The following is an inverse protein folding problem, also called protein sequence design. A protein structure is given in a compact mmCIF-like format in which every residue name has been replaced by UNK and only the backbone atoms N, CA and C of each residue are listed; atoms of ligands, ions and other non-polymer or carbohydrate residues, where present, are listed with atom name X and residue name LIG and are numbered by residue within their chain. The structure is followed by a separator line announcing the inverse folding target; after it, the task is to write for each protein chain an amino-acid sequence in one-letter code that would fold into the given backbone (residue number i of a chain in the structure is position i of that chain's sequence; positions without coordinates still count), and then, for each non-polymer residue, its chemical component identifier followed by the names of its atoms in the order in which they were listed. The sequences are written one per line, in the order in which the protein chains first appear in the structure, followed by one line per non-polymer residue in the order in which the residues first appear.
data_IF_442252190274
#
_entry.id   IF_442252190274
#
_cell.length_a   1.000
_cell.length_b   1.000
_cell.length_c   1.000
_cell.angle_alpha   90.00
_cell.angle_beta   90.00
_cell.angle_gamma   90.00
#
_symmetry.space_group_name_H-M   'P 1'
#
loop_
_entity.id
_entity.type
_entity.pdbx_description
1 polymer ?
#
# COMPACT_ATOMS: atom_id res chain seq x y z
N UNK A 1 19.36 -2.99 6.22
CA UNK A 1 19.78 -1.70 5.85
C UNK A 1 20.30 -1.29 5.96
N UNK A 2 20.91 -0.38 4.96
CA UNK A 2 22.83 0.71 5.05
C UNK A 2 22.37 2.26 5.31
N UNK A 3 21.88 2.13 6.35
CA UNK A 3 21.77 3.85 6.38
C UNK A 3 23.52 4.55 6.67
N UNK A 4 23.78 4.64 5.12
CA UNK A 4 25.30 5.59 5.37
C UNK A 4 24.58 7.41 5.21
N UNK A 5 25.06 7.52 6.55
CA UNK A 5 25.74 8.94 6.57
C UNK A 5 26.47 9.74 5.42
N UNK A 6 26.15 9.85 4.17
CA UNK A 6 27.05 10.46 3.46
C UNK A 6 27.62 12.07 3.24
N UNK A 7 28.54 11.62 3.87
CA UNK A 7 29.29 13.73 2.96
C UNK A 7 29.40 14.09 2.01
N UNK A 8 29.18 12.91 0.62
CA UNK A 8 29.21 13.24 -0.48
C UNK A 8 28.08 13.12 -0.95
N UNK A 9 27.92 13.93 -2.19
CA UNK A 9 26.71 13.59 -3.17
C UNK A 9 26.13 11.82 -3.52
N UNK A 10 25.15 11.75 -3.40
CA UNK A 10 24.93 10.28 -3.68
C UNK A 10 23.77 10.47 -5.04
N UNK A 11 23.67 9.64 -6.37
CA UNK A 11 22.83 9.41 -7.06
C UNK A 11 22.44 8.03 -6.97
N UNK A 12 20.67 8.31 -6.89
CA UNK A 12 19.40 7.04 -6.25
C UNK A 12 18.67 7.27 -7.83
N UNK A 13 18.76 6.06 -8.42
CA UNK A 13 17.06 6.22 -9.16
C UNK A 13 16.27 5.18 -8.90
N UNK A 14 14.61 5.13 -8.99
CA UNK A 14 13.60 4.57 -8.67
C UNK A 14 13.15 3.77 -10.25
N UNK A 15 13.35 2.63 -10.23
CA UNK A 15 12.49 1.40 -10.89
C UNK A 15 11.64 0.11 -10.34
N UNK A 16 10.90 0.67 -10.41
CA UNK A 16 9.46 -0.84 -10.24
C UNK A 16 10.30 -0.49 -8.26
N UNK A 17 10.97 -0.68 -7.59
CA UNK A 17 11.29 -0.17 -5.78
C UNK A 17 11.17 0.85 -5.53
N UNK A 18 10.66 0.91 -4.47
CA UNK A 18 10.00 2.19 -3.87
C UNK A 18 11.19 2.77 -3.02
N UNK A 19 11.51 4.20 -3.40
CA UNK A 19 12.83 5.02 -2.98
C UNK A 19 12.16 6.37 -2.38
N UNK A 20 12.78 6.77 -1.65
CA UNK A 20 12.30 8.58 -0.84
C UNK A 20 13.34 8.67 0.03
N UNK A 21 13.46 10.25 -0.21
CA UNK A 21 14.29 10.96 -0.09
C UNK A 21 13.22 11.37 1.54
N UNK A 22 13.97 11.36 2.95
CA UNK A 22 14.13 12.32 4.10
C UNK A 22 14.79 13.15 4.18
N UNK A 23 13.74 14.23 4.35
CA UNK A 23 14.65 15.63 4.34
C UNK A 23 15.00 15.90 5.72
N UNK A 24 15.97 16.04 6.35
CA UNK A 24 16.63 16.45 7.49
C UNK A 24 17.18 18.24 7.80
N UNK A 25 17.34 18.16 9.03
CA UNK A 25 18.66 19.58 9.19
C UNK A 25 19.58 19.18 8.82
N UNK A 26 20.13 20.47 8.40
CA UNK A 26 21.77 19.98 7.35
C UNK A 26 22.22 18.81 7.27
N UNK A 27 21.06 17.89 6.65
CA UNK A 27 21.64 15.98 6.32
C UNK A 27 19.91 15.70 5.60
N UNK A 28 20.34 14.74 4.47
CA UNK A 28 19.36 14.37 3.91
C UNK A 28 19.63 13.08 3.60
N UNK A 29 18.54 12.15 3.60
CA UNK A 29 18.95 10.55 3.18
C UNK A 29 18.00 9.85 2.42
N UNK A 30 18.44 9.14 2.40
CA UNK A 30 17.53 7.76 1.07
C UNK A 30 17.07 6.67 1.74
N UNK A 31 16.36 6.38 1.30
CA UNK A 31 15.42 4.91 2.17
C UNK A 31 14.73 4.41 1.14
N UNK A 32 14.02 3.11 1.25
CA UNK A 32 12.87 2.63 0.76
C UNK A 32 12.01 2.49 1.20
N UNK A 33 11.74 2.73 2.89
CA UNK A 33 11.07 3.34 4.08
C UNK A 33 11.00 3.77 4.30
N UNK A 34 9.82 5.09 5.32
CA UNK A 34 10.13 6.03 5.89
C UNK A 34 10.44 5.84 7.70
N UNK A 35 9.52 4.59 7.68
CA UNK A 35 10.16 4.15 8.99
C UNK A 35 11.72 3.80 9.35
N UNK A 36 12.48 2.96 7.96
CA UNK A 36 13.98 3.52 8.29
C UNK A 36 14.35 4.84 8.44
N UNK A 37 13.81 5.53 8.67
CA UNK A 37 14.62 7.30 8.99
C UNK A 37 13.27 8.11 10.06
N UNK A 38 12.45 7.25 10.43
CA UNK A 38 11.34 8.01 10.69
C UNK A 38 11.72 8.81 12.39
N UNK A 39 13.35 8.32 12.75
CA UNK A 39 13.85 8.64 14.22
C UNK A 39 14.69 9.70 13.63
N UNK A 40 15.15 10.19 12.54
CA UNK A 40 15.83 11.48 11.57
C UNK A 40 15.27 12.29 11.26
N UNK A 41 13.90 11.86 10.79
CA UNK A 41 12.77 12.95 10.18
C UNK A 41 11.35 12.66 9.92
N UNK A 42 10.70 13.40 10.24
CA UNK A 42 8.75 13.12 9.61
C UNK A 42 8.97 13.88 8.30
N UNK A 43 9.60 14.16 7.20
CA UNK A 43 9.61 14.88 6.51
C UNK A 43 10.44 14.12 5.35
N UNK A 44 9.18 13.97 4.40
CA UNK A 44 9.43 12.87 2.96
C UNK A 44 9.08 13.15 1.85
N UNK A 45 10.12 12.85 0.55
CA UNK A 45 9.76 13.18 -0.78
C UNK A 45 9.53 11.50 -1.69
N UNK A 46 8.55 11.44 -1.93
CA UNK A 46 8.12 10.25 -2.44
C UNK A 46 8.37 10.27 -3.66
N UNK A 47 9.66 9.32 -4.29
CA UNK A 47 10.42 9.70 -5.90
C UNK A 47 8.98 8.43 -6.36
N UNK A 48 8.51 9.36 -7.99
CA UNK A 48 7.75 8.29 -8.80
C UNK A 48 8.73 6.92 -9.48
N UNK A 49 8.06 6.00 -10.33
CA UNK A 49 8.64 5.10 -11.21
C UNK A 49 9.61 6.07 -12.48
N UNK A 50 10.91 5.92 -12.27
CA UNK A 50 11.68 6.23 -13.58
C UNK A 50 12.26 7.66 -12.86
N UNK A 51 12.39 8.16 -11.63
CA UNK A 51 12.69 9.23 -11.36
C UNK A 51 13.95 8.98 -10.76
N UNK A 52 15.37 9.86 -11.03
CA UNK A 52 16.18 9.57 -10.16
C UNK A 52 16.61 10.69 -9.76
N UNK A 53 17.44 10.68 -8.39
CA UNK A 53 17.28 11.92 -7.14
C UNK A 53 19.35 12.27 -7.06
N UNK A 54 19.50 13.38 -7.42
CA UNK A 54 20.58 13.45 -6.64
C UNK A 54 20.82 14.12 -5.16
N UNK A 55 20.71 13.18 -4.14
CA UNK A 55 21.08 13.79 -3.05
C UNK A 55 22.16 14.49 -2.14
N UNK A 56 22.43 15.32 -1.65
CA UNK A 56 23.22 16.45 -0.97
C UNK A 56 22.85 16.35 0.00
N UNK A 57 23.82 17.22 1.18
CA UNK A 57 24.20 17.08 2.63
C UNK A 57 22.80 17.83 3.10
N UNK A 58 22.58 19.43 1.82
CA UNK A 58 21.98 20.57 2.16
C UNK A 58 21.15 20.64 1.14
N UNK A 59 21.04 19.89 0.16
CA UNK A 59 20.19 19.65 -0.81
C UNK A 59 20.17 18.70 -1.73
N UNK A 60 18.82 18.71 -2.63
CA UNK A 60 18.71 17.27 -3.38
C UNK A 60 17.48 18.18 -4.62
N UNK A 61 18.07 16.98 -5.76
CA UNK A 61 17.68 18.11 -6.94
C UNK A 61 16.75 16.55 -7.70
N UNK A 62 16.06 16.35 -8.38
CA UNK A 62 15.11 15.10 -8.76
C UNK A 62 15.11 15.61 -10.50
N UNK A 63 15.17 14.34 -11.19
CA UNK A 63 14.71 14.31 -12.24
C UNK A 63 13.88 13.24 -12.83
N UNK A 64 12.98 13.39 -13.64
CA UNK A 64 12.13 12.40 -14.26
C UNK A 64 12.71 11.45 -15.27
N UNK A 65 12.23 10.29 -16.34
CA UNK A 65 12.67 9.52 -16.64
C UNK A 65 12.64 10.26 -18.06
N UNK A 66 12.74 11.25 -18.38
CA UNK A 66 13.05 12.24 -19.40
C UNK A 66 14.40 12.92 -18.78
N UNK A 67 15.13 12.94 -18.09
CA UNK A 67 16.14 13.63 -17.35
C UNK A 67 15.82 15.28 -17.13
N UNK A 68 14.54 15.23 -16.70
CA UNK A 68 13.77 16.83 -16.70
C UNK A 68 13.69 17.02 -15.23
N UNK A 69 14.56 18.64 -15.05
CA UNK A 69 13.84 18.22 -13.39
C UNK A 69 12.33 18.76 -13.01
N UNK A 70 12.32 18.05 -11.69
CA UNK A 70 11.31 17.76 -11.12
C UNK A 70 11.18 18.08 -9.76
N UNK A 71 9.91 18.79 -9.31
CA UNK A 71 9.50 18.58 -8.01
C UNK A 71 8.71 18.13 -7.61
N UNK A 72 9.04 17.14 -6.55
CA UNK A 72 7.86 16.48 -6.04
C UNK A 72 7.62 16.97 -4.57
N UNK A 73 6.37 16.64 -4.10
CA UNK A 73 5.79 17.30 -2.89
C UNK A 73 6.61 16.94 -1.83
N UNK A 74 7.05 17.52 -0.54
CA UNK A 74 7.12 17.15 0.77
C UNK A 74 6.05 16.80 1.70
N UNK A 75 5.43 15.16 2.13
CA UNK A 75 4.74 14.87 2.89
C UNK A 75 5.37 14.18 4.08
N UNK A 76 4.81 15.04 5.39
CA UNK A 76 5.08 15.06 6.58
C UNK A 76 4.26 14.41 7.20
N UNK A 77 4.92 13.42 7.62
CA UNK A 77 4.29 11.97 8.50
C UNK A 77 4.95 11.90 9.75
N UNK A 78 3.79 11.56 10.60
CA UNK A 78 3.74 11.79 12.18
C UNK A 78 4.17 10.40 12.21
N UNK A 79 4.99 9.59 12.68
CA UNK A 79 5.59 8.47 13.14
C UNK A 79 5.77 8.43 14.13
N UNK A 80 4.97 7.32 14.77
CA UNK A 80 4.98 7.32 16.60
C UNK A 80 6.28 6.47 16.70
N UNK A 81 7.52 6.87 17.39
CA UNK A 81 8.38 6.18 17.40
C UNK A 81 8.24 4.77 18.18
N UNK A 82 6.96 5.07 19.40
CA UNK A 82 6.71 4.05 19.91
C UNK A 82 6.38 2.76 19.14
N UNK A 83 5.67 3.32 17.95
CA UNK A 83 5.00 2.27 17.40
C UNK A 83 6.18 0.89 16.41
N UNK A 84 7.85 1.51 16.50
CA UNK A 84 8.62 1.20 15.95
C UNK A 84 9.59 0.59 16.30
N UNK A 85 9.34 0.58 18.18
CA UNK A 85 9.96 -0.65 19.21
C UNK A 85 9.70 -2.05 19.87
N UNK A 86 10.16 -2.67 20.06
CA UNK A 86 9.37 -4.05 20.50
C UNK A 86 8.62 -3.85 21.83
N UNK A 87 9.33 -3.38 22.66
CA UNK A 87 8.35 -2.96 24.25
C UNK A 87 8.95 -3.97 24.99
N UNK A 88 7.90 -4.67 25.28
CA UNK A 88 7.75 -5.71 26.13
C UNK A 88 8.01 -7.75 25.50
N UNK A 89 8.58 -6.86 24.27
CA UNK A 89 8.30 -8.43 23.51
C UNK A 89 10.08 -8.41 23.25
N UNK A 90 10.18 -9.80 22.69
CA UNK A 90 11.10 -10.72 22.32
C UNK A 90 11.62 -10.21 20.92
N UNK A 91 10.51 -10.35 20.34
CA UNK A 91 10.42 -10.48 18.86
C UNK A 91 9.21 -9.54 18.15
N UNK A 92 9.48 -8.71 17.17
CA UNK A 92 8.19 -8.17 16.52
C UNK A 92 6.96 -8.88 16.20
N UNK A 93 7.32 -9.85 15.16
CA UNK A 93 6.10 -10.80 15.53
C UNK A 93 5.58 -11.27 16.59
N UNK A 94 5.83 -11.54 17.63
CA UNK A 94 5.39 -11.82 18.61
C UNK A 94 4.67 -10.44 19.26
N UNK A 95 5.12 -9.19 19.53
CA UNK A 95 4.23 -7.99 19.64
C UNK A 95 3.49 -8.45 18.33
N UNK A 96 3.63 -7.76 17.30
CA UNK A 96 2.15 -8.01 15.91
C UNK A 96 0.92 -8.94 16.81
N UNK A 97 1.36 -10.41 17.43
CA UNK A 97 0.74 -11.25 17.57
C UNK A 97 -0.59 -10.88 18.72
N UNK A 98 -0.01 -10.04 19.63
CA UNK A 98 -0.37 -9.30 20.93
C UNK A 98 -1.06 -8.41 20.88
N UNK A 99 -0.89 -7.58 19.71
CA UNK A 99 -1.60 -6.35 19.00
C UNK A 99 -2.45 -6.17 18.41
N UNK A 100 -3.05 -8.09 17.60
CA UNK A 100 -4.57 -8.01 16.47
C UNK A 100 -5.16 -7.58 17.02
N UNK A 101 -5.48 -7.94 18.21
CA UNK A 101 -7.20 -6.90 18.72
C UNK A 101 -7.70 -5.76 18.55
N UNK A 102 -6.14 -5.01 19.24
CA UNK A 102 -6.37 -3.73 18.74
C UNK A 102 -6.08 -3.20 17.29
N UNK A 103 -5.57 -3.84 16.72
CA UNK A 103 -5.23 -3.90 15.40
C UNK A 103 -6.45 -3.81 14.27
N UNK A 104 -7.64 -4.57 15.19
CA UNK A 104 -8.90 -5.10 14.58
C UNK A 104 -9.73 -4.11 14.61
N UNK A 105 -9.48 -3.65 16.24
CA UNK A 105 -10.49 -2.63 17.03
C UNK A 105 -9.93 -1.09 16.29
N UNK A 106 -8.58 -0.64 15.81
CA UNK A 106 -8.56 0.77 15.26
C UNK A 106 -8.81 0.02 13.36
N UNK A 107 -9.00 -0.98 12.87
CA UNK A 107 -9.96 -0.99 11.27
C UNK A 107 -11.29 -0.85 11.59
N UNK A 108 -11.89 -1.35 12.49
CA UNK A 108 -13.31 -0.85 12.72
C UNK A 108 -13.96 0.62 13.11
N UNK A 109 -12.49 1.07 13.60
CA UNK A 109 -13.16 2.51 13.97
C UNK A 109 -13.62 3.30 13.69
N UNK A 110 -14.56 4.01 13.26
CA UNK A 110 -15.03 4.86 12.81
C UNK A 110 -15.72 4.51 11.16
N UNK A 111 -15.87 3.46 11.12
CA UNK A 111 -16.48 2.66 10.43
C UNK A 111 -17.69 1.76 10.50
N UNK A 112 -17.91 1.81 11.25
CA UNK A 112 -19.40 0.95 11.59
C UNK A 112 -20.28 2.01 12.41
N UNK A 113 -21.38 1.83 11.81
CA UNK A 113 -22.52 2.64 12.30
C UNK A 113 -23.34 1.92 13.70
N UNK A 114 -24.47 2.07 13.92
CA UNK A 114 -25.44 1.87 15.10
C UNK A 114 -25.85 -0.09 14.52
N UNK A 115 -26.04 -0.53 13.02
CA UNK A 115 -26.35 -1.44 12.84
C UNK A 115 -25.64 -1.75 11.40
N UNK A 116 -25.01 -1.05 10.79
CA UNK A 116 -24.27 -0.86 9.18
C UNK A 116 -22.90 -0.35 9.03
N UNK A 117 -22.73 -0.54 7.63
CA UNK A 117 -21.20 -0.04 7.81
C UNK A 117 -20.92 1.25 7.20
N UNK A 118 -20.83 2.35 7.26
CA UNK A 118 -20.39 3.52 6.73
C UNK A 118 -20.19 3.08 5.18
N UNK A 119 -21.25 3.38 4.09
CA UNK A 119 -20.74 3.94 2.90
C UNK A 119 -19.59 4.65 2.55
N UNK A 120 -18.82 5.66 3.18
CA UNK A 120 -17.65 5.97 2.32
C UNK A 120 -16.67 5.56 2.83
N UNK A 121 -16.68 4.53 3.25
CA UNK A 121 -15.45 3.63 3.95
C UNK A 121 -14.26 3.72 2.67
N UNK A 122 -14.82 2.76 1.72
CA UNK A 122 -14.05 2.59 0.88
C UNK A 122 -13.08 3.45 -0.50
N UNK A 123 -14.38 4.86 -0.29
CA UNK A 123 -14.09 6.35 -0.88
C UNK A 123 -15.23 6.19 -1.64
N UNK A 124 -14.88 8.05 -2.34
CA UNK A 124 -16.87 8.38 -3.07
C UNK A 124 -17.00 7.13 -4.24
N UNK A 125 -18.60 6.96 -4.20
CA UNK A 125 -19.18 6.33 -5.35
C UNK A 125 -19.06 4.67 -4.87
N UNK A 126 -18.24 4.18 -4.02
CA UNK A 126 -18.25 2.69 -4.08
C UNK A 126 -19.45 2.22 -3.90
N UNK A 127 -20.58 3.17 -2.56
CA UNK A 127 -21.61 1.97 -2.30
C UNK A 127 -22.28 1.95 -4.27
N UNK A 128 -22.50 2.66 -5.04
CA UNK A 128 -23.13 2.28 -6.40
C UNK A 128 -22.24 1.28 -7.24
N UNK A 129 -20.23 0.65 -7.02
CA UNK A 129 -20.08 0.07 -7.46
C UNK A 129 -20.48 -1.19 -6.80
N UNK A 130 -20.77 -1.39 -5.87
CA UNK A 130 -20.83 -2.89 -4.56
C UNK A 130 -22.16 -3.35 -5.29
N UNK A 131 -23.39 -1.95 -5.31
CA UNK A 131 -24.56 -2.24 -5.87
C UNK A 131 -24.70 -3.27 -7.22
N UNK A 132 -23.52 -2.80 -8.04
CA UNK A 132 -23.33 -3.90 -9.32
C UNK A 132 -22.19 -4.87 -9.15
N UNK A 133 -21.81 -5.18 -8.52
CA UNK A 133 -21.15 -6.04 -8.21
C UNK A 133 -21.90 -7.57 -8.43
N UNK A 134 -21.08 -8.32 -8.99
CA UNK A 134 -22.08 -9.43 -9.20
C UNK A 134 -20.84 -10.81 -8.96
N UNK A 135 -19.61 -10.41 -8.99
CA UNK A 135 -18.44 -10.96 -9.20
C UNK A 135 -17.19 -10.63 -8.23
N UNK A 136 -16.75 -11.21 -8.13
CA UNK A 136 -15.12 -10.37 -7.09
C UNK A 136 -13.86 -11.57 -7.77
N UNK A 137 -12.96 -10.74 -8.01
CA UNK A 137 -11.34 -11.40 -8.16
C UNK A 137 -10.58 -10.84 -7.38
N UNK A 138 -10.26 -11.64 -6.50
CA UNK A 138 -9.13 -11.77 -5.35
C UNK A 138 -7.83 -11.84 -6.07
N UNK A 139 -7.05 -10.88 -6.46
CA UNK A 139 -5.36 -10.83 -6.20
C UNK A 139 -4.73 -10.77 -5.37
N UNK A 140 -3.50 -11.10 -5.08
CA UNK A 140 -2.73 -11.00 -3.93
C UNK A 140 -1.40 -12.03 -3.83
N UNK A 141 -0.39 -11.87 -3.02
CA UNK A 141 0.57 -12.55 -2.98
C UNK A 141 0.68 -13.23 -1.29
N UNK A 142 1.48 -14.10 -1.27
CA UNK A 142 1.50 -14.27 0.30
C UNK A 142 0.64 -15.05 1.39
N UNK A 143 0.71 -14.14 2.38
CA UNK A 143 -0.30 -14.66 3.32
C UNK A 143 -1.78 -13.65 3.09
N UNK A 144 -1.88 -12.61 2.27
CA UNK A 144 -2.99 -11.58 1.87
C UNK A 144 -3.59 -12.70 0.89
N UNK A 145 -3.05 -13.38 -0.09
CA UNK A 145 -3.27 -14.48 -0.62
C UNK A 145 -4.77 -15.32 0.11
N UNK A 146 -3.82 -16.23 1.34
CA UNK A 146 -4.63 -16.98 2.06
C UNK A 146 -6.03 -15.77 2.78
N UNK A 147 -5.98 -14.85 3.18
CA UNK A 147 -7.00 -13.87 3.59
C UNK A 147 -7.88 -13.86 2.96
N UNK A 148 -7.64 -13.39 1.20
CA UNK A 148 -8.53 -13.54 -0.04
C UNK A 148 -9.40 -14.98 -0.15
N UNK A 149 -8.39 -15.85 0.41
CA UNK A 149 -8.93 -17.51 0.47
C UNK A 149 -10.29 -17.31 1.16
N UNK A 150 -9.26 -16.83 2.60
CA UNK A 150 -11.01 -16.91 3.42
C UNK A 150 -12.19 -15.87 3.16
N UNK A 151 -11.59 -14.81 2.87
CA UNK A 151 -12.87 -13.74 2.28
C UNK A 151 -13.66 -14.22 1.50
N UNK A 152 -13.17 -15.08 -0.29
CA UNK A 152 -13.67 -15.39 -0.81
C UNK A 152 -15.04 -17.13 0.18
N UNK A 153 -14.97 -17.60 0.88
CA UNK A 153 -15.85 -18.14 1.82
C UNK A 153 -17.31 -17.41 2.12
N UNK A 154 -16.67 -16.47 2.41
CA UNK A 154 -17.62 -15.28 3.36
C UNK A 154 -18.35 -14.47 2.28
N UNK A 155 -17.81 -14.16 1.39
CA UNK A 155 -18.67 -13.57 0.00
C UNK A 155 -19.47 -14.33 -0.73
N UNK A 156 -19.05 -16.04 -0.28
CA UNK A 156 -19.99 -16.64 -1.48
C UNK A 156 -21.18 -17.78 -0.02
N UNK A 157 -20.87 -17.48 0.88
CA UNK A 157 -22.25 -18.34 1.35
C UNK A 157 -23.03 -16.68 2.18
N UNK A 158 -22.24 -15.73 2.96
CA UNK A 158 -23.34 -14.30 3.25
C UNK A 158 -23.64 -13.60 2.29
N UNK A 159 -23.16 -13.37 1.20
CA UNK A 159 -23.55 -12.44 0.17
C UNK A 159 -23.69 -12.97 -1.07
N UNK A 160 -23.95 -14.24 -0.90
CA UNK A 160 -23.85 -15.25 -2.49
C UNK A 160 -23.54 -14.55 -3.70
N UNK A 161 -22.27 -14.29 -3.51
CA UNK A 161 -21.17 -13.36 -4.53
C UNK A 161 -20.29 -13.96 -4.48
N UNK A 162 -20.18 -15.02 -5.88
CA UNK A 162 -18.81 -15.66 -6.60
C UNK A 162 -17.39 -14.95 -6.19
N UNK A 163 -17.12 -15.18 -6.34
CA UNK A 163 -15.35 -15.23 -6.04
C UNK A 163 -14.04 -15.95 -6.47
N UNK A 164 -13.07 -15.52 -7.33
CA UNK A 164 -12.26 -16.43 -7.61
C UNK A 164 -11.14 -15.31 -6.80
N UNK A 165 -9.84 -16.35 -6.52
CA UNK A 165 -9.03 -15.83 -6.29
C UNK A 165 -7.19 -16.45 -6.39
N UNK A 166 -6.81 -15.34 -7.25
CA UNK A 166 -5.11 -15.76 -7.83
C UNK A 166 -4.45 -15.69 -7.13
N UNK A 167 -2.85 -16.41 -7.54
CA UNK A 167 -1.86 -15.92 -7.20
C UNK A 167 -1.50 -14.33 -8.22
N UNK A 168 -1.03 -12.98 -7.66
CA UNK A 168 -0.73 -11.99 -8.38
C UNK A 168 0.46 -12.21 -9.65
N UNK A 169 1.17 -13.09 -9.29
CA UNK A 169 2.88 -13.27 -9.88
C UNK A 169 2.16 -14.25 -10.90
N UNK A 170 1.14 -15.06 -11.03
CA UNK A 170 0.42 -16.10 -12.33
C UNK A 170 -0.99 -15.36 -12.43
N UNK A 171 -1.57 -14.20 -11.97
CA UNK A 171 -2.77 -13.51 -12.80
C UNK A 171 -1.96 -12.71 -14.05
N UNK A 172 -1.24 -11.98 -13.52
CA UNK A 172 -0.62 -10.62 -14.57
C UNK A 172 0.43 -11.53 -15.76
N UNK A 173 0.55 -12.60 -15.94
CA UNK A 173 1.10 -13.42 -16.78
C UNK A 173 -0.12 -13.83 -18.11
N UNK A 174 -0.92 -14.34 -17.29
CA UNK A 174 -2.51 -14.86 -18.13
C UNK A 174 -3.34 -13.85 -18.43
N UNK A 175 -3.95 -14.38 -20.15
CA UNK A 175 -5.06 -13.63 -20.20
C UNK A 175 -6.65 -14.17 -19.50
N UNK A 176 -6.78 -13.30 -18.27
CA UNK A 176 -8.10 -14.17 -17.82
C UNK A 176 -9.26 -13.69 -18.59
N UNK A 177 -10.71 -14.29 -18.77
CA UNK A 177 -12.15 -13.93 -18.84
C UNK A 177 -12.47 -13.15 -17.66
N UNK A 178 -13.00 -11.51 -18.12
CA UNK A 178 -13.51 -11.08 -17.21
C UNK A 178 -14.51 -10.99 -17.54
N UNK A 179 -15.82 -11.08 -16.60
CA UNK A 179 -17.48 -11.34 -16.85
C UNK A 179 -17.73 -10.02 -16.17
N UNK A 180 -18.31 -9.67 -17.16
CA UNK A 180 -19.69 -8.25 -16.80
C UNK A 180 -19.79 -8.06 -15.41
N UNK A 181 -19.22 -7.11 -14.35
CA UNK A 181 -20.04 -6.87 -13.16
C UNK A 181 -18.87 -7.56 -12.29
N UNK A 182 -17.16 -7.84 -12.53
CA UNK A 182 -16.22 -8.27 -11.57
C UNK A 182 -15.75 -7.15 -11.23
N UNK A 183 -15.93 -7.22 -9.89
CA UNK A 183 -15.00 -5.97 -9.17
C UNK A 183 -13.62 -6.83 -8.74
N UNK A 184 -12.29 -6.28 -9.16
CA UNK A 184 -11.29 -6.80 -9.10
C UNK A 184 -10.70 -6.23 -7.64
N UNK A 185 -10.21 -7.19 -6.73
CA UNK A 185 -9.52 -6.72 -5.37
C UNK A 185 -8.48 -7.17 -5.31
N UNK A 186 -7.15 -6.22 -4.74
CA UNK A 186 -6.33 -6.56 -4.45
C UNK A 186 -5.62 -6.36 -2.58
N UNK A 187 -5.21 -7.18 -2.57
CA UNK A 187 -5.11 -7.29 -0.64
C UNK A 187 -3.06 -7.18 -1.16
N UNK A 188 -2.94 -6.33 0.20
CA UNK A 188 -1.75 -6.31 0.50
C UNK A 188 -0.95 -5.46 1.67
N UNK A 189 -0.48 -6.03 2.75
CA UNK A 189 0.13 -5.15 3.73
C UNK A 189 0.58 -3.81 3.44
N UNK A 190 1.98 -4.09 2.73
CA UNK A 190 2.43 -2.37 2.87
C UNK A 190 1.80 -1.87 1.28
N UNK A 191 1.24 -2.29 0.34
CA UNK A 191 0.65 -2.02 -0.87
C UNK A 191 1.90 -1.90 -2.16
N UNK A 192 3.28 -1.87 -1.62
CA UNK A 192 4.00 -1.89 -2.86
C UNK A 192 4.23 -3.63 -3.04
N UNK A 193 4.14 -4.15 -3.00
CA UNK A 193 4.21 -5.80 -3.40
C UNK A 193 3.95 -5.93 -5.19
N UNK A 194 5.40 -6.11 -5.86
CA UNK A 194 6.18 -5.63 -7.27
C UNK A 194 4.67 -6.55 -8.33
N UNK A 195 4.24 -7.58 -7.96
CA UNK A 195 3.14 -8.59 -8.55
C UNK A 195 2.08 -8.14 -8.41
N UNK A 196 1.57 -7.90 -7.16
CA UNK A 196 -0.06 -6.95 -6.66
C UNK A 196 -0.31 -5.68 -7.63
N UNK A 197 0.75 -4.92 -7.59
CA UNK A 197 0.46 -3.60 -8.59
C UNK A 197 0.76 -3.66 -9.54
N UNK A 198 1.28 -5.00 -10.21
CA UNK A 198 1.34 -5.41 -11.72
C UNK A 198 0.43 -5.90 -12.59
N UNK A 199 -0.62 -6.46 -10.92
CA UNK A 199 -1.68 -7.28 -11.59
C UNK A 199 -2.91 -6.13 -11.25
N UNK A 200 -2.62 -4.96 -10.37
CA UNK A 200 -3.87 -4.21 -10.46
C UNK A 200 -3.24 -3.11 -12.08
N UNK A 201 -2.17 -2.60 -12.02
CA UNK A 201 -1.96 -2.11 -13.33
C UNK A 201 -2.89 -3.00 -14.65
N UNK A 202 -2.15 -4.07 -14.52
CA UNK A 202 -3.14 -4.94 -15.60
C UNK A 202 -4.37 -5.06 -15.78
N UNK A 203 -5.17 -5.23 -14.79
CA UNK A 203 -6.55 -5.04 -14.52
C UNK A 203 -7.46 -4.16 -15.15
N UNK A 204 -6.56 -2.78 -14.91
CA UNK A 204 -6.65 -1.17 -15.16
C UNK A 204 -7.18 -1.19 -16.65
N UNK A 205 -6.47 -2.15 -17.76
CA UNK A 205 -6.85 -2.45 -19.06
C UNK A 205 -7.61 -3.03 -19.41
N UNK A 206 -8.85 -3.91 -18.40
CA UNK A 206 -9.59 -4.90 -18.49
C UNK A 206 -10.41 -4.36 -18.39
N UNK A 207 -12.05 -5.29 -18.74
CA UNK A 207 -13.43 -4.65 -18.74
C UNK A 207 -13.98 -5.10 -17.01
N UNK A 208 -13.01 -5.14 -15.96
CA UNK A 208 -13.54 -4.63 -14.46
C UNK A 208 -14.55 -3.68 -14.21
N UNK A 209 -15.59 -3.69 -13.33
CA UNK A 209 -16.33 -3.27 -12.93
C UNK A 209 -15.97 -1.64 -12.64
N UNK A 210 -14.66 -2.26 -11.62
CA UNK A 210 -13.84 -1.29 -10.99
C UNK A 210 -12.42 -1.85 -9.98
N UNK A 211 -11.77 -1.25 -9.47
CA UNK A 211 -10.64 -1.99 -8.57
C UNK A 211 -10.53 -1.16 -7.71
N UNK A 212 -10.41 -2.29 -6.25
CA UNK A 212 -10.67 -1.85 -5.06
C UNK A 212 -8.75 -1.99 -4.14
N UNK A 213 -8.68 -1.42 -3.50
CA UNK A 213 -7.00 -2.39 -2.61
C UNK A 213 -7.63 -2.04 -1.18
N UNK A 214 -7.42 -3.22 -0.59
CA UNK A 214 -7.35 -3.62 1.03
C UNK A 214 -5.74 -3.24 1.26
N UNK A 215 -4.98 -2.39 2.00
CA UNK A 215 -3.71 -1.95 2.33
C UNK A 215 -3.93 -1.69 3.69
N UNK A 216 -2.56 -1.58 4.05
CA UNK A 216 -1.91 -0.86 5.60
C UNK A 216 -1.79 0.48 5.45
N UNK A 217 -0.89 0.64 4.24
CA UNK A 217 0.30 2.32 3.74
C UNK A 217 -0.97 2.98 2.99
N UNK A 218 -1.10 4.29 3.67
CA UNK A 218 -2.00 5.29 2.72
C UNK A 218 -1.32 5.87 1.65
N UNK A 219 0.30 5.74 1.62
CA UNK A 219 0.76 6.44 0.98
C UNK A 219 1.00 5.34 -0.46
N UNK A 220 0.80 4.17 -0.31
CA UNK A 220 1.45 3.30 -0.98
C UNK A 220 0.97 3.28 -2.62
N UNK A 221 1.66 2.49 -3.60
CA UNK A 221 1.24 2.60 -4.82
C UNK A 221 -0.32 2.00 -5.04
N UNK A 222 -0.11 1.32 -4.42
CA UNK A 222 -1.63 0.44 -4.58
C UNK A 222 -3.09 1.37 -4.73
N UNK A 223 -2.64 1.93 -2.83
CA UNK A 223 -3.70 2.82 -2.67
C UNK A 223 -3.97 4.20 -3.76
N UNK A 224 -2.96 4.65 -4.19
CA UNK A 224 -2.83 6.15 -5.19
C UNK A 224 -3.33 5.38 -6.57
N UNK A 225 -3.06 3.80 -7.46
CA UNK A 225 -3.43 3.50 -8.34
C UNK A 225 -4.93 3.26 -8.26
N UNK A 226 -5.81 2.40 -7.17
CA UNK A 226 -6.78 1.90 -7.27
C UNK A 226 -7.85 3.01 -7.45
N UNK A 227 -9.27 2.68 -7.52
CA UNK A 227 -10.75 3.70 -7.69
C UNK A 227 -10.84 3.84 -6.30
N UNK A 228 -11.04 2.49 -5.54
CA UNK A 228 -11.19 2.34 -3.74
C UNK A 228 -10.43 1.83 -3.19
N UNK A 229 -10.25 2.71 -1.80
CA UNK A 229 -9.16 1.99 -1.25
C UNK A 229 -9.70 1.51 0.38
N UNK A 230 -9.70 0.53 0.82
CA UNK A 230 -9.68 0.21 2.59
C UNK A 230 -8.46 0.18 3.26
N UNK A 231 -8.55 1.26 4.18
CA UNK A 231 -7.21 0.65 4.85
C UNK A 231 -7.52 -0.02 6.49
N UNK A 232 -6.24 -0.78 6.42
CA UNK A 232 -6.46 -1.80 7.61
C UNK A 232 -5.92 -1.22 9.14
N UNK A 233 -5.20 -0.04 8.80
CA UNK A 233 -4.77 0.96 10.48
C UNK A 233 -4.34 -0.47 11.20
N UNK A 234 -3.72 -1.25 10.57
CA UNK A 234 -2.98 -2.24 11.45
C UNK A 234 -1.54 -1.67 12.14
N UNK A 235 -1.55 -0.56 12.11
CA UNK A 235 0.29 -0.05 12.43
C UNK A 235 1.47 -0.60 11.58
N UNK A 236 2.64 -0.15 11.65
CA UNK A 236 3.61 -0.25 11.47
C UNK A 236 3.99 -1.82 10.98
N UNK A 237 4.89 -2.18 10.13
CA UNK A 237 4.89 -3.86 9.60
C UNK A 237 6.18 -3.35 10.13
N UNK A 238 7.36 -3.94 10.94
CA UNK A 238 8.78 -4.08 11.21
C UNK A 238 9.61 -5.28 10.68
#
# INVERSE_FOLDING_TARGET
LVIRRQRQMCIRDRYKSPLLIGVGIEENFAASDPLALAQLTSDFVFLEDGDTAVVKKDSYEIFDAKSKSVNREVTHLDIETSSVTKGEFSHFMEKEIFEQPQSASNTLESRLGSNDVLDNIFGLGSSEIFAKTKRIQFVACGTSLHAGKVGRFWFEEIAGIPCYVDFASEYRYRNPLVEDGTLFVTISQSGETADTLAALRYARDKDYLSTLSICNVPTSSLARESDHVLFTNAGPEI
#
